data_IF_308955361909
#
_entry.id   IF_308955361909
#
_cell.length_a   1.000
_cell.length_b   1.000
_cell.length_c   1.000
_cell.angle_alpha   90.00
_cell.angle_beta   90.00
_cell.angle_gamma   90.00
#
_symmetry.space_group_name_H-M   'P 1'
#
loop_
_entity.id
_entity.type
_entity.pdbx_description
1 polymer ?
#
# COMPACT_ATOMS: atom_id res chain seq x y z
N UNK A 1 2.69 -1.08 1.31
CA UNK A 1 2.02 -1.12 -0.04
C UNK A 1 2.13 -0.39 -1.30
N UNK A 2 2.59 -0.51 -2.50
CA UNK A 2 2.48 0.53 -3.52
C UNK A 2 2.02 0.49 -4.69
N UNK A 3 1.09 1.70 -4.70
CA UNK A 3 -0.34 2.18 -5.31
C UNK A 3 0.91 2.88 -6.49
N UNK A 4 0.15 3.31 -7.74
CA UNK A 4 0.23 4.32 -8.73
C UNK A 4 -0.39 5.44 -7.64
N UNK A 5 0.80 6.42 -8.25
CA UNK A 5 0.72 8.02 -7.70
C UNK A 5 -0.57 8.63 -8.25
N UNK A 6 -1.88 7.99 -8.64
CA UNK A 6 -3.38 8.44 -8.55
C UNK A 6 -3.59 9.83 -7.76
N UNK A 7 -3.78 10.88 -8.62
CA UNK A 7 -4.40 11.90 -7.81
C UNK A 7 -6.28 11.83 -6.86
N UNK A 8 -6.17 12.95 -5.93
CA UNK A 8 -7.77 12.96 -5.68
C UNK A 8 -8.69 13.66 -7.30
N UNK A 9 -8.85 13.18 -8.02
CA UNK A 9 -9.28 13.43 -9.29
C UNK A 9 -11.13 13.74 -9.08
N UNK A 10 -11.74 13.52 -7.84
CA UNK A 10 -12.92 13.02 -8.11
C UNK A 10 -12.87 14.25 -6.47
N UNK A 11 -12.09 15.11 -5.99
CA UNK A 11 -12.44 15.72 -4.77
C UNK A 11 -11.89 15.21 -3.81
N UNK A 12 -11.76 13.96 -3.72
CA UNK A 12 -11.98 13.22 -1.60
C UNK A 12 -10.73 11.86 -2.04
N UNK A 13 -9.77 12.06 -1.30
CA UNK A 13 -8.76 11.10 -1.34
C UNK A 13 -9.11 10.22 -1.59
N UNK A 14 -8.46 8.97 -2.30
CA UNK A 14 -8.85 7.67 -2.52
C UNK A 14 -8.09 7.08 -1.91
N UNK A 15 -9.03 5.68 -0.98
CA UNK A 15 -8.88 4.85 0.02
C UNK A 15 -8.48 3.31 -0.87
N UNK A 16 -7.62 2.52 0.06
CA UNK A 16 -8.14 1.06 0.30
C UNK A 16 -7.68 0.98 1.87
N UNK A 17 -8.50 -0.55 1.87
CA UNK A 17 -8.46 -1.42 3.04
C UNK A 17 -7.49 -2.30 2.81
N UNK A 18 -6.88 -2.50 4.28
CA UNK A 18 -5.69 -3.24 4.25
C UNK A 18 -5.91 -3.83 5.54
N UNK A 19 -5.53 -5.63 5.60
CA UNK A 19 -5.75 -6.02 7.17
C UNK A 19 -5.72 -8.11 6.52
N UNK A 20 -4.86 -8.58 7.47
CA UNK A 20 -4.97 -9.95 7.67
C UNK A 20 -6.49 -10.31 8.14
N UNK A 21 -6.67 -11.33 7.13
CA UNK A 21 -8.42 -12.12 7.58
C UNK A 21 -8.16 -12.51 9.18
N UNK A 22 -9.38 -11.84 9.94
CA UNK A 22 -9.31 -12.45 10.84
C UNK A 22 -8.77 -11.45 11.92
N UNK A 23 -8.40 -10.71 11.72
CA UNK A 23 -7.56 -9.55 11.98
C UNK A 23 -8.63 -7.74 11.59
N UNK A 24 -7.94 -7.16 12.64
CA UNK A 24 -8.20 -5.46 12.47
C UNK A 24 -7.74 -4.67 11.24
N UNK A 25 -8.69 -4.00 10.35
CA UNK A 25 -8.09 -3.59 9.15
C UNK A 25 -7.71 -2.40 9.18
N UNK A 26 -6.93 -2.02 8.61
CA UNK A 26 -6.32 -0.13 8.09
C UNK A 26 -7.34 -0.11 7.09
N UNK A 27 -7.60 1.70 7.22
CA UNK A 27 -8.07 2.50 6.07
C UNK A 27 -7.07 3.38 5.59
N UNK A 28 -6.45 3.53 4.16
CA UNK A 28 -5.18 4.14 4.25
C UNK A 28 -5.45 5.23 3.15
N UNK A 29 -5.66 6.52 3.31
CA UNK A 29 -5.99 7.79 2.51
C UNK A 29 -4.66 7.78 1.45
N UNK A 30 -4.16 7.13 0.29
CA UNK A 30 -3.00 7.18 -0.04
C UNK A 30 -2.34 8.23 -0.57
N UNK A 31 -3.28 9.56 -1.04
CA UNK A 31 -3.15 10.39 -2.03
C UNK A 31 -3.82 11.83 -1.15
N UNK A 32 -4.24 11.63 0.16
CA UNK A 32 -4.70 12.64 0.47
C UNK A 32 -3.69 13.98 1.26
N UNK A 33 -2.89 13.71 0.93
CA UNK A 33 -1.62 14.77 0.91
C UNK A 33 -0.82 15.10 -0.69
N UNK A 34 -1.23 14.67 -1.53
CA UNK A 34 -0.66 15.04 -2.95
C UNK A 34 -1.59 16.23 -3.43
N UNK A 35 -1.21 17.17 -2.94
CA UNK A 35 -1.90 18.48 -3.37
C UNK A 35 -0.94 19.80 -2.92
N UNK A 36 -1.56 20.42 -3.76
CA UNK A 36 -0.67 21.88 -3.99
C UNK A 36 -0.76 22.84 -2.30
N UNK A 37 -1.35 22.05 -1.44
CA UNK A 37 -1.06 23.09 0.12
C UNK A 37 0.46 23.12 0.74
N UNK A 38 0.85 24.66 0.54
CA UNK A 38 2.59 24.96 1.00
C UNK A 38 2.83 24.09 1.55
N UNK A 39 2.15 23.19 2.42
CA UNK A 39 3.19 21.64 3.62
C UNK A 39 3.36 20.72 2.95
N UNK A 40 2.40 20.56 1.86
CA UNK A 40 2.59 19.25 0.66
C UNK A 40 3.48 19.52 -0.41
N UNK A 41 3.20 20.85 -1.19
CA UNK A 41 3.73 21.08 -2.53
C UNK A 41 5.25 20.67 -2.65
N UNK A 42 5.75 21.18 -2.02
CA UNK A 42 8.09 20.75 -1.97
C UNK A 42 7.96 19.60 -1.64
N UNK A 43 7.21 18.84 -0.19
CA UNK A 43 7.72 17.97 0.70
C UNK A 43 7.50 16.32 0.09
N UNK A 44 5.76 16.34 -0.68
CA UNK A 44 5.34 15.16 -0.59
C UNK A 44 4.78 15.07 -1.88
N UNK A 45 3.85 16.01 -2.14
CA UNK A 45 3.24 16.19 -3.26
C UNK A 45 4.25 16.40 -4.95
N UNK A 46 4.82 16.94 -5.29
CA UNK A 46 5.64 16.91 -6.45
C UNK A 46 6.77 15.66 -6.32
N UNK A 47 7.65 15.76 -5.12
CA UNK A 47 8.40 14.35 -4.92
C UNK A 47 8.04 12.87 -5.22
N UNK A 48 6.96 12.99 -5.04
CA UNK A 48 5.97 11.74 -4.79
C UNK A 48 5.38 11.24 -6.56
N UNK A 49 4.61 12.54 -7.14
CA UNK A 49 4.59 12.47 -8.42
C UNK A 49 5.26 12.43 -9.40
N UNK A 50 6.66 12.64 -9.04
CA UNK A 50 7.36 12.91 -10.40
C UNK A 50 8.06 11.52 -9.92
N UNK A 51 7.96 10.65 -9.13
CA UNK A 51 8.49 9.25 -8.98
C UNK A 51 7.05 8.25 -9.51
N UNK A 52 6.36 8.63 -10.04
CA UNK A 52 5.00 7.98 -10.19
C UNK A 52 4.38 7.08 -9.48
N UNK A 53 4.63 6.64 -8.41
CA UNK A 53 4.28 5.59 -7.09
C UNK A 53 4.18 6.07 -5.62
N UNK A 54 3.07 6.16 -5.06
CA UNK A 54 3.22 5.93 -3.74
C UNK A 54 3.40 4.96 -2.73
N UNK A 55 4.25 5.11 -2.03
CA UNK A 55 4.40 4.17 -1.29
C UNK A 55 3.55 4.11 0.57
N UNK A 56 3.05 3.25 0.93
CA UNK A 56 2.13 3.69 1.90
C UNK A 56 3.04 2.74 3.08
N UNK A 57 3.06 2.43 4.42
CA UNK A 57 3.58 1.81 5.67
C UNK A 57 2.51 1.38 6.74
N UNK A 58 2.13 0.67 6.74
CA UNK A 58 0.94 0.11 7.19
C UNK A 58 1.75 -1.24 8.19
N UNK A 59 1.47 -1.03 9.60
CA UNK A 59 1.97 -1.96 10.76
C UNK A 59 0.18 -2.52 11.18
N UNK A 60 0.47 -3.92 10.83
CA UNK A 60 -0.67 -4.94 11.02
C UNK A 60 -0.34 -5.96 12.02
N UNK A 61 -1.55 -6.03 12.91
CA UNK A 61 -1.22 -7.36 14.05
C UNK A 61 -1.55 -8.43 12.89
N UNK A 62 -0.60 -9.61 13.90
CA UNK A 62 -0.73 -11.00 13.02
C UNK A 62 -1.16 -11.74 14.02
N UNK A 63 -2.49 -12.23 13.53
CA UNK A 63 -2.61 -13.80 14.24
C UNK A 63 -2.28 -15.00 12.96
N UNK A 64 -1.58 -15.55 14.02
CA UNK A 64 -0.95 -16.86 12.65
C UNK A 64 -2.33 -18.41 12.85
N UNK A 65 -2.65 -18.84 11.87
CA UNK A 65 -3.18 -20.15 11.93
C UNK A 65 -2.81 -21.46 12.35
N UNK A 66 -3.25 -22.19 12.74
CA UNK A 66 -2.65 -23.67 12.98
C UNK A 66 -1.47 -24.50 12.40
N UNK A 67 -1.85 -23.69 11.28
CA UNK A 67 -0.93 -24.29 9.89
C UNK A 67 0.00 -23.11 9.43
N UNK A 68 -0.11 -21.81 9.54
CA UNK A 68 0.87 -21.28 9.93
C UNK A 68 1.15 -20.14 8.78
N UNK A 69 -0.16 -20.55 8.09
CA UNK A 69 -0.31 -19.35 7.14
C UNK A 69 -1.30 -18.12 7.44
N UNK A 70 -1.41 -16.80 6.61
CA UNK A 70 -2.54 -15.75 6.53
C UNK A 70 -2.41 -15.51 5.54
N UNK A 71 -4.06 -15.05 5.62
CA UNK A 71 -4.26 -14.36 4.20
C UNK A 71 -4.31 -12.56 4.36
N UNK A 72 -3.68 -11.97 3.71
CA UNK A 72 -3.41 -10.49 3.59
C UNK A 72 -4.27 -10.46 2.95
N UNK A 73 -5.64 -9.36 3.20
CA UNK A 73 -6.40 -8.85 2.80
C UNK A 73 -6.56 -7.12 2.02
N UNK A 74 -6.35 -6.83 1.01
CA UNK A 74 -6.39 -5.71 -0.03
C UNK A 74 -7.40 -5.50 -0.59
N UNK A 75 -8.20 -4.15 -0.64
CA UNK A 75 -9.66 -3.94 -1.36
C UNK A 75 -9.05 -2.68 -1.73
N UNK A 76 -9.83 -2.01 -3.13
CA UNK A 76 -9.80 -0.70 -3.17
C UNK A 76 -11.34 -0.59 -2.72
N UNK A 77 -11.25 0.93 -2.12
CA UNK A 77 -12.86 1.54 -1.89
C UNK A 77 -12.97 2.57 -2.93
N UNK A 78 -11.93 2.96 -3.75
CA UNK A 78 -12.51 4.20 -4.34
C UNK A 78 -11.65 3.95 -5.52
N UNK A 79 -12.61 4.29 -6.73
CA UNK A 79 -11.91 3.67 -8.10
C UNK A 79 -10.58 4.33 -8.67
N UNK A 80 -9.79 3.72 -10.26
CA UNK A 80 -8.70 3.91 -10.30
C UNK A 80 -7.93 3.99 -9.33
N UNK A 81 -7.80 2.80 -8.39
CA UNK A 81 -6.32 2.90 -7.38
C UNK A 81 -5.70 1.45 -8.32
N UNK A 82 -4.40 1.53 -8.55
CA UNK A 82 -3.67 0.26 -9.43
C UNK A 82 -2.69 0.33 -8.03
N UNK A 83 -2.61 -0.84 -7.28
CA UNK A 83 -1.93 -1.20 -7.07
C UNK A 83 -0.83 -2.25 -7.71
N UNK A 84 0.58 -2.06 -7.02
CA UNK A 84 1.70 -2.40 -8.36
C UNK A 84 2.73 -3.28 -7.26
N UNK A 85 2.49 -3.51 -6.14
CA UNK A 85 3.65 -4.05 -5.30
C UNK A 85 3.00 -4.07 -3.98
N UNK A 86 3.35 -5.19 -2.86
CA UNK A 86 3.06 -5.59 -1.92
C UNK A 86 4.39 -6.00 -1.38
N UNK A 87 4.57 -5.64 -0.11
CA UNK A 87 5.89 -6.15 0.27
C UNK A 87 5.71 -6.09 2.37
N UNK A 88 5.56 -7.66 2.45
CA UNK A 88 5.23 -7.89 4.10
C UNK A 88 6.83 -8.42 4.86
N UNK A 89 7.12 -6.77 5.66
CA UNK A 89 8.07 -6.72 6.28
C UNK A 89 8.17 -7.32 7.79
N UNK A 90 8.77 -8.11 8.17
CA UNK A 90 9.03 -8.15 9.49
C UNK A 90 10.65 -8.71 10.23
N UNK A 91 11.27 -7.15 9.75
CA UNK A 91 12.83 -7.00 10.08
C UNK A 91 13.88 -7.54 9.13
N UNK A 92 13.34 -7.63 7.75
CA UNK A 92 14.40 -8.29 6.49
C UNK A 92 14.09 -7.72 5.76
N UNK A 93 13.34 -6.10 5.10
CA UNK A 93 12.73 -5.22 4.14
C UNK A 93 14.54 -4.59 4.07
N UNK A 94 14.86 -4.22 3.15
CA UNK A 94 15.73 -3.11 2.68
C UNK A 94 15.52 -2.68 1.56
N UNK A 95 15.47 -0.97 2.32
CA UNK A 95 14.84 0.14 1.22
C UNK A 95 15.43 -0.15 0.04
N UNK A 96 14.90 -0.07 -1.32
CA UNK A 96 15.69 -0.07 -2.69
C UNK A 96 14.48 0.79 -3.23
N UNK A 97 14.48 0.79 -4.64
CA UNK A 97 14.01 1.55 -6.00
C UNK A 97 13.21 0.71 -6.09
N UNK A 98 13.02 -0.57 -6.46
CA UNK A 98 12.27 -1.54 -6.63
C UNK A 98 11.84 -2.16 -5.89
N UNK A 99 11.60 -2.14 -4.31
CA UNK A 99 11.05 -2.98 -2.97
C UNK A 99 11.53 -4.39 -3.20
N UNK A 100 12.56 -4.34 -3.49
CA UNK A 100 13.61 -5.86 -3.54
C UNK A 100 12.70 -7.03 -4.43
N UNK A 101 13.65 -7.91 -4.93
CA UNK A 101 12.73 -9.00 -5.71
C UNK A 101 11.60 -9.78 -4.95
N UNK A 102 10.49 -9.99 -6.18
CA UNK A 102 9.56 -9.99 -5.40
C UNK A 102 10.21 -11.98 -5.10
N UNK A 103 9.14 -12.50 -3.76
CA UNK A 103 9.87 -13.73 -2.76
C UNK A 103 9.23 -14.69 -3.94
N UNK A 104 9.74 -15.96 -3.82
CA UNK A 104 9.03 -16.90 -3.86
C UNK A 104 7.95 -17.73 -3.77
N UNK A 105 7.27 -18.19 -4.42
CA UNK A 105 5.56 -18.45 -4.69
C UNK A 105 5.07 -19.37 -5.05
N UNK A 106 4.02 -20.70 -4.65
CA UNK A 106 4.01 -21.38 -5.68
C UNK A 106 2.55 -21.01 -5.71
N UNK A 107 1.79 -21.25 -6.62
CA UNK A 107 0.39 -21.12 -6.98
C UNK A 107 -0.62 -22.20 -6.39
N UNK A 108 -1.27 -22.01 -5.85
CA UNK A 108 -2.26 -22.95 -5.31
C UNK A 108 -3.47 -23.24 -6.35
N UNK A 109 -3.98 -24.28 -7.09
CA UNK A 109 -4.57 -24.82 -7.72
C UNK A 109 -6.43 -24.90 -7.04
N UNK A 110 -7.30 -23.66 -7.94
CA UNK A 110 -8.50 -23.82 -7.28
C UNK A 110 -9.06 -24.74 -7.21
#
# INVERSE_FOLDING_TARGET
VAVKSTLAYNGTPHRYEVGFKGNNTEIVRFNERLNEDPENISSIYYPTVARRVKIDTVTLPVSVNDDGMVELCIRPLDAGIVFEKVVVDYGGYKESYLLMNESEYRKLDD
#
